data_IF_647648831663
#
_entry.id   IF_647648831663
#
_cell.length_a   1.000
_cell.length_b   1.000
_cell.length_c   1.000
_cell.angle_alpha   90.00
_cell.angle_beta   90.00
_cell.angle_gamma   90.00
#
_symmetry.space_group_name_H-M   'P 1'
#
loop_
_entity.id
_entity.type
_entity.pdbx_description
1 polymer ?
#
# COMPACT_ATOMS: atom_id res chain seq x y z
N UNK A 1 25.53 -11.07 0.57
CA UNK A 1 23.93 -11.61 0.12
C UNK A 1 23.86 -11.10 -1.46
N UNK A 2 23.34 -11.95 -2.31
CA UNK A 2 23.42 -11.43 -3.20
C UNK A 2 21.98 -10.46 -3.48
N UNK A 3 22.14 -9.41 -4.49
CA UNK A 3 21.58 -8.56 -4.70
C UNK A 3 19.79 -9.09 -5.07
N UNK A 4 19.75 -10.22 -6.01
CA UNK A 4 18.69 -10.98 -5.86
C UNK A 4 18.09 -11.58 -5.00
N UNK A 5 18.55 -11.85 -4.06
CA UNK A 5 18.26 -12.02 -2.69
C UNK A 5 17.38 -11.29 -2.01
N UNK A 6 17.93 -10.14 -2.30
CA UNK A 6 17.98 -8.66 -1.26
C UNK A 6 16.19 -8.21 -2.06
N UNK A 7 16.23 -8.28 -3.34
CA UNK A 7 15.02 -7.88 -3.88
C UNK A 7 14.00 -9.13 -3.27
N UNK A 8 13.94 -10.60 -3.74
CA UNK A 8 13.19 -11.14 -3.28
C UNK A 8 12.72 -11.18 -1.52
N UNK A 9 13.73 -11.14 -0.99
CA UNK A 9 13.29 -10.76 0.86
C UNK A 9 12.58 -9.91 0.95
N UNK A 10 12.80 -8.15 0.08
CA UNK A 10 12.10 -7.42 0.37
C UNK A 10 10.73 -7.17 -0.32
N UNK A 11 10.47 -7.96 -1.15
CA UNK A 11 9.31 -8.41 -1.62
C UNK A 11 8.70 -9.35 -1.21
N UNK A 12 8.76 -10.29 -0.19
CA UNK A 12 8.14 -10.50 0.47
C UNK A 12 7.58 -10.21 2.62
N UNK A 13 8.24 -9.01 2.59
CA UNK A 13 8.42 -8.39 3.40
C UNK A 13 7.12 -7.45 3.18
N UNK A 14 7.41 -6.85 1.61
CA UNK A 14 6.40 -6.05 1.36
C UNK A 14 4.89 -6.05 1.47
N UNK A 15 4.70 -7.85 0.33
CA UNK A 15 3.79 -8.43 0.36
C UNK A 15 3.23 -8.64 2.28
N UNK A 16 4.10 -8.94 3.11
CA UNK A 16 3.34 -9.05 4.15
C UNK A 16 2.55 -7.79 4.89
N UNK A 17 3.27 -6.41 4.50
CA UNK A 17 3.03 -5.53 5.10
C UNK A 17 1.73 -5.17 4.53
N UNK A 18 1.82 -5.27 3.15
CA UNK A 18 0.50 -5.15 2.26
C UNK A 18 -0.81 -5.66 2.76
N UNK A 19 -0.47 -7.04 2.78
CA UNK A 19 -1.26 -7.67 3.43
C UNK A 19 -1.99 -7.00 4.82
N UNK A 20 -1.25 -7.26 6.05
CA UNK A 20 -1.67 -6.53 6.77
C UNK A 20 -2.33 -5.03 7.12
N UNK A 21 -1.77 -3.96 6.18
CA UNK A 21 -2.42 -3.37 5.80
C UNK A 21 -3.82 -3.30 5.19
N UNK A 22 -4.09 -4.17 4.62
CA UNK A 22 -5.25 -4.08 3.74
C UNK A 22 -6.47 -5.14 4.30
N UNK A 23 -5.70 -6.19 5.08
CA UNK A 23 -6.80 -6.85 5.93
C UNK A 23 -6.97 -5.99 7.09
N UNK A 24 -6.81 -5.13 7.83
CA UNK A 24 -6.92 -4.37 9.01
C UNK A 24 -7.60 -3.08 8.32
N UNK A 25 -7.66 -2.89 6.92
CA UNK A 25 -8.45 -1.96 5.88
C UNK A 25 -9.38 -2.51 4.77
N UNK A 26 -10.20 -1.80 4.55
CA UNK A 26 -11.11 -0.34 5.25
C UNK A 26 -12.19 -1.45 5.26
N UNK A 27 -11.91 -3.19 5.99
CA UNK A 27 -13.04 -4.15 6.37
C UNK A 27 -13.50 -3.43 7.99
N UNK A 28 -12.76 -2.95 8.39
CA UNK A 28 -13.01 -2.47 10.40
C UNK A 28 -12.91 -0.88 10.41
N UNK A 29 -13.62 -0.59 11.59
CA UNK A 29 -13.68 1.04 11.64
C UNK A 29 -12.00 0.97 12.98
N UNK A 30 -11.76 2.19 11.98
CA UNK A 30 -10.18 2.79 12.65
C UNK A 30 -10.78 2.89 14.25
N UNK A 31 -9.70 2.39 15.35
CA UNK A 31 -10.08 2.40 16.74
C UNK A 31 -9.02 3.33 17.35
N UNK A 32 -8.26 4.31 16.37
CA UNK A 32 -6.82 5.14 17.13
C UNK A 32 -7.39 6.87 17.65
N UNK A 33 -8.97 6.99 17.40
CA UNK A 33 -9.50 8.11 18.84
C UNK A 33 -9.81 9.23 17.29
N UNK A 34 -10.36 8.56 16.42
CA UNK A 34 -11.01 9.66 14.89
C UNK A 34 -12.28 9.95 15.42
N UNK A 35 -12.85 10.42 14.74
CA UNK A 35 -14.18 10.89 14.76
C UNK A 35 -14.76 10.14 13.61
N UNK A 36 -15.77 8.88 13.71
CA UNK A 36 -16.22 8.15 12.40
C UNK A 36 -17.16 9.30 11.79
N UNK A 37 -17.92 9.74 12.93
CA UNK A 37 -19.39 10.00 12.56
C UNK A 37 -19.24 11.56 11.64
N UNK A 38 -18.01 12.23 12.06
CA UNK A 38 -17.41 13.51 11.41
C UNK A 38 -16.72 13.19 10.25
N UNK A 39 -16.05 12.28 9.78
CA UNK A 39 -15.23 11.68 8.83
C UNK A 39 -16.50 11.01 7.81
N UNK A 40 -17.62 10.19 7.82
CA UNK A 40 -18.50 9.95 6.89
C UNK A 40 -19.41 11.15 7.02
N UNK A 41 -19.78 11.81 7.67
CA UNK A 41 -20.82 13.33 7.30
C UNK A 41 -19.96 14.44 6.89
N UNK A 42 -18.76 14.42 7.10
CA UNK A 42 -18.48 16.14 6.17
C UNK A 42 -17.79 15.79 4.77
N UNK A 43 -18.88 16.54 4.29
CA UNK A 43 -18.73 16.82 2.86
C UNK A 43 -17.30 18.04 2.35
N UNK A 44 -16.56 17.85 1.73
CA UNK A 44 -15.92 18.74 0.58
C UNK A 44 -16.05 18.52 -0.22
N UNK A 45 -15.48 19.35 -1.18
CA UNK A 45 -15.53 19.50 -2.78
C UNK A 45 -13.77 18.99 -3.35
N UNK A 46 -13.95 18.22 -3.99
CA UNK A 46 -12.56 18.39 -5.06
C UNK A 46 -13.05 18.07 -6.44
N UNK A 47 -12.12 18.61 -7.19
CA UNK A 47 -12.31 18.23 -8.56
C UNK A 47 -14.05 18.42 -9.27
N UNK A 48 -15.03 19.05 -8.75
CA UNK A 48 -16.31 19.25 -9.03
C UNK A 48 -17.10 17.99 -8.29
N UNK A 49 -15.98 17.42 -7.14
CA UNK A 49 -17.12 16.56 -6.66
C UNK A 49 -17.35 16.76 -5.23
N UNK A 50 -18.34 16.28 -4.40
CA UNK A 50 -18.63 15.94 -3.36
C UNK A 50 -17.84 14.56 -2.58
N UNK A 51 -17.00 14.80 -1.85
CA UNK A 51 -16.70 13.80 -1.09
C UNK A 51 -16.50 13.81 0.62
N UNK A 52 -16.56 12.88 1.33
CA UNK A 52 -16.70 12.56 2.67
C UNK A 52 -14.99 12.76 2.72
N UNK A 53 -15.02 12.75 4.17
CA UNK A 53 -13.69 12.52 4.63
C UNK A 53 -13.37 10.94 4.95
N UNK A 54 -14.19 10.61 5.35
CA UNK A 54 -14.41 8.61 5.16
C UNK A 54 -13.69 8.06 3.15
N UNK A 55 -14.64 8.95 2.51
CA UNK A 55 -14.36 8.55 1.68
C UNK A 55 -12.64 8.59 1.10
N UNK A 56 -12.13 10.07 1.52
CA UNK A 56 -10.97 10.09 1.30
C UNK A 56 -9.77 8.86 2.10
N UNK A 57 -10.21 9.32 3.08
CA UNK A 57 -9.37 7.78 3.92
C UNK A 57 -9.56 6.54 3.38
N UNK A 58 -10.99 5.55 2.75
CA UNK A 58 -11.26 4.28 2.19
C UNK A 58 -10.05 4.64 0.81
N UNK A 59 -10.32 5.92 0.09
CA UNK A 59 -9.32 5.76 -1.11
C UNK A 59 -8.06 6.26 -1.11
N UNK A 60 -7.35 6.90 -0.01
CA UNK A 60 -6.17 6.83 -0.21
C UNK A 60 -5.61 5.74 0.49
N UNK A 61 -6.06 4.99 1.51
CA UNK A 61 -5.80 3.65 1.79
C UNK A 61 -5.48 2.35 0.77
N UNK A 62 -6.65 2.47 0.00
CA UNK A 62 -6.88 1.38 -1.00
C UNK A 62 -5.74 2.22 -2.63
N UNK A 63 -5.18 2.63 -2.34
CA UNK A 63 -4.55 3.58 -3.28
C UNK A 63 -3.04 3.13 -2.80
N UNK A 64 -2.54 3.36 -1.43
CA UNK A 64 -1.30 2.73 -0.59
C UNK A 64 -1.31 1.17 -0.81
N UNK A 65 -2.43 0.09 -0.79
CA UNK A 65 -2.48 -0.71 -0.99
C UNK A 65 -2.53 -1.42 -2.15
N UNK A 66 -2.62 -0.75 -3.39
CA UNK A 66 -2.12 -0.95 -5.12
C UNK A 66 -1.06 -0.30 -5.17
N UNK A 67 -0.51 0.75 -4.27
CA UNK A 67 0.61 0.94 -4.90
C UNK A 67 2.25 -0.09 -4.26
N UNK A 68 1.62 -0.67 -2.82
CA UNK A 68 2.55 -1.75 -1.97
C UNK A 68 2.28 -3.01 -3.02
N UNK A 69 1.39 -3.58 -3.76
CA UNK A 69 1.39 -4.11 -4.31
C UNK A 69 2.06 -4.36 -5.85
N UNK A 70 2.50 -3.26 -6.54
CA UNK A 70 2.46 -2.93 -7.73
C UNK A 70 4.61 -2.63 -6.88
N UNK A 71 4.94 -2.50 -5.92
CA UNK A 71 6.46 -2.50 -5.22
C UNK A 71 6.72 -3.83 -5.16
N UNK A 72 5.89 -4.92 -4.52
CA UNK A 72 5.87 -5.94 -4.72
C UNK A 72 6.58 -7.05 -5.71
N UNK A 73 5.45 -6.48 -6.68
CA UNK A 73 5.72 -7.37 -8.01
C UNK A 73 6.97 -6.81 -9.07
N UNK A 74 7.31 -5.45 -8.82
CA UNK A 74 8.88 -5.16 -9.40
C UNK A 74 9.84 -5.62 -8.38
N UNK A 75 9.47 -5.42 -7.41
CA UNK A 75 10.67 -6.29 -6.12
C UNK A 75 10.94 -7.60 -6.51
N UNK A 76 9.82 -8.48 -7.23
CA UNK A 76 9.99 -9.78 -7.27
C UNK A 76 10.38 -10.05 -8.08
N UNK A 77 10.34 -9.43 -9.73
CA UNK A 77 11.08 -9.01 -11.04
C UNK A 77 12.17 -9.02 -11.04
N UNK A 78 12.44 -7.92 -10.59
CA UNK A 78 14.15 -7.57 -9.93
C UNK A 78 14.92 -8.81 -9.55
N UNK A 79 14.35 -9.60 -8.57
CA UNK A 79 15.09 -10.28 -8.29
C UNK A 79 15.42 -11.67 -8.79
N UNK A 80 14.66 -11.76 -10.34
CA UNK A 80 14.56 -12.70 -10.94
C UNK A 80 15.54 -12.36 -12.12
N UNK A 81 16.44 -11.09 -12.12
CA UNK A 81 16.96 -10.82 -13.64
C UNK A 81 18.28 -11.79 -13.37
N UNK A 82 19.03 -11.73 -14.38
CA UNK A 82 20.41 -12.64 -14.78
C UNK A 82 21.27 -11.77 -13.82
N UNK A 83 21.95 -12.30 -12.87
CA UNK A 83 23.38 -12.21 -11.94
C UNK A 83 23.98 -11.05 -12.98
N UNK A 84 24.21 -10.88 -14.03
CA UNK A 84 25.13 -10.39 -14.72
C UNK A 84 24.34 -8.55 -15.13
N UNK A 85 23.52 -8.63 -14.53
CA UNK A 85 22.68 -7.25 -14.06
C UNK A 85 23.00 -6.71 -13.14
N UNK A 86 23.44 -7.57 -12.09
CA UNK A 86 23.76 -6.79 -11.14
C UNK A 86 25.12 -6.99 -11.31
N UNK A 87 26.00 -6.05 -11.62
CA UNK A 87 27.13 -5.87 -11.71
C UNK A 87 28.39 -5.45 -10.71
N UNK A 88 27.67 -4.91 -9.14
CA UNK A 88 27.92 -4.35 -8.28
C UNK A 88 27.77 -5.47 -6.94
N UNK A 89 27.34 -6.94 -7.32
CA UNK A 89 27.31 -7.69 -6.94
C UNK A 89 28.51 -8.55 -6.22
#
# INVERSE_FOLDING_TARGET
MKASAFYRIAAVLLLLFDAGHTSGFPWSDPKWGVDLGSMRSTHFYIMGFSRTYWDFYVGFGLFVSVFLLLAVVLAWQLGGLPRSFFRWE
#
